data_IF_426927015670
#
_entry.id   IF_426927015670
#
_cell.length_a   1.000
_cell.length_b   1.000
_cell.length_c   1.000
_cell.angle_alpha   90.00
_cell.angle_beta   90.00
_cell.angle_gamma   90.00
#
_symmetry.space_group_name_H-M   'P 1'
#
loop_
_entity.id
_entity.type
_entity.pdbx_description
1 polymer ?
#
# COMPACT_ATOMS: atom_id res chain seq x y z
N UNK A 1 12.79 5.25 -18.65
CA UNK A 1 14.13 5.25 -18.11
C UNK A 1 13.41 4.68 -16.90
N UNK A 2 14.49 3.67 -16.38
CA UNK A 2 14.23 3.20 -14.50
C UNK A 2 15.29 3.92 -13.65
N UNK A 3 13.67 4.22 -13.01
CA UNK A 3 13.78 5.45 -11.91
C UNK A 3 15.05 5.60 -10.84
N UNK A 4 16.54 5.80 -11.06
CA UNK A 4 17.41 5.39 -9.63
C UNK A 4 17.19 5.22 -8.26
N UNK A 5 16.20 5.91 -8.00
CA UNK A 5 15.72 5.82 -6.82
C UNK A 5 15.00 5.11 -5.94
N UNK A 6 14.61 4.29 -7.07
CA UNK A 6 13.67 2.84 -6.47
C UNK A 6 14.61 1.80 -6.82
N UNK A 7 14.40 1.27 -5.37
CA UNK A 7 15.00 0.08 -4.64
C UNK A 7 14.86 -1.30 -5.94
N UNK A 8 15.92 -2.14 -6.08
CA UNK A 8 15.49 -3.04 -7.46
C UNK A 8 14.39 -4.36 -6.38
N UNK A 9 14.48 -5.08 -7.56
CA UNK A 9 13.20 -6.08 -7.20
C UNK A 9 12.90 -7.10 -6.20
N UNK A 10 14.32 -7.79 -5.80
CA UNK A 10 14.55 -9.23 -4.90
C UNK A 10 14.23 -8.12 -3.68
N UNK A 11 14.96 -6.70 -3.86
CA UNK A 11 15.10 -5.75 -2.35
C UNK A 11 13.64 -5.35 -2.05
N UNK A 12 13.04 -4.37 -3.10
CA UNK A 12 11.35 -4.43 -2.56
C UNK A 12 10.43 -4.96 -1.99
N UNK A 13 10.53 -6.20 -3.03
CA UNK A 13 9.78 -7.34 -2.72
C UNK A 13 9.76 -7.41 -0.90
N UNK A 14 10.82 -7.33 -0.35
CA UNK A 14 11.32 -8.60 1.29
C UNK A 14 11.23 -6.83 1.85
N UNK A 15 11.29 -5.61 1.40
CA UNK A 15 10.97 -4.43 2.07
C UNK A 15 9.73 -4.30 2.08
N UNK A 16 9.08 -4.59 1.13
CA UNK A 16 7.47 -4.28 0.96
C UNK A 16 6.43 -5.42 1.84
N UNK A 17 7.07 -6.75 2.00
CA UNK A 17 6.51 -8.17 2.64
C UNK A 17 6.60 -7.23 4.25
N UNK A 18 8.05 -6.70 4.97
CA UNK A 18 8.31 -6.33 5.97
C UNK A 18 7.51 -5.04 6.67
N UNK A 19 7.65 -4.20 5.84
CA UNK A 19 6.95 -3.21 6.17
C UNK A 19 4.91 -3.12 6.58
N UNK A 20 4.73 -4.27 5.71
CA UNK A 20 2.96 -4.37 5.55
C UNK A 20 2.87 -5.26 6.64
N UNK A 21 3.69 -6.47 7.35
CA UNK A 21 4.04 -6.57 8.20
C UNK A 21 3.48 -6.26 9.72
N UNK A 22 4.83 -5.13 10.08
CA UNK A 22 5.22 -4.88 10.85
C UNK A 22 3.76 -3.43 11.27
N UNK A 23 2.99 -3.19 9.53
CA UNK A 23 1.75 -2.77 9.51
C UNK A 23 0.72 -3.37 10.09
N UNK A 24 0.40 -4.69 9.76
CA UNK A 24 -0.39 -5.23 10.39
C UNK A 24 -0.17 -5.82 11.41
N UNK A 25 0.99 -6.14 12.15
CA UNK A 25 0.90 -6.70 13.23
C UNK A 25 0.57 -5.36 14.28
N UNK A 26 1.03 -4.30 14.44
CA UNK A 26 0.34 -2.85 14.65
C UNK A 26 -1.13 -2.74 14.72
N UNK A 27 -1.68 -2.79 13.68
CA UNK A 27 -2.77 -2.40 13.46
C UNK A 27 -3.75 -3.44 14.03
N UNK A 28 -3.08 -4.76 13.49
CA UNK A 28 -3.96 -5.94 13.81
C UNK A 28 -3.75 -6.41 15.55
N UNK A 29 -2.72 -5.64 15.90
CA UNK A 29 -2.14 -5.64 17.63
C UNK A 29 -3.24 -4.84 18.26
N UNK A 30 -3.81 -3.67 17.94
CA UNK A 30 -4.64 -2.53 18.56
C UNK A 30 -5.80 -3.11 18.67
N UNK A 31 -6.26 -3.22 16.94
CA UNK A 31 -7.80 -3.87 16.86
C UNK A 31 -8.31 -5.12 17.75
N UNK A 32 -7.64 -6.17 17.42
CA UNK A 32 -7.53 -7.56 18.52
C UNK A 32 -7.67 -7.31 19.96
N UNK A 33 -7.26 -6.13 20.21
CA UNK A 33 -6.54 -5.44 21.87
C UNK A 33 -8.04 -5.12 21.99
N UNK A 34 -8.57 -4.09 21.34
CA UNK A 34 -9.70 -3.74 21.72
C UNK A 34 -10.80 -4.77 21.63
N UNK A 35 -10.80 -5.17 19.85
CA UNK A 35 -12.29 -6.36 20.46
C UNK A 35 -12.16 -7.33 21.40
N UNK A 36 -10.72 -7.87 21.77
CA UNK A 36 -10.39 -8.56 23.00
C UNK A 36 -10.81 -8.03 24.27
N UNK A 37 -10.83 -7.10 24.63
CA UNK A 37 -11.57 -6.11 25.69
C UNK A 37 -13.03 -6.12 25.94
N UNK A 38 -13.22 -5.60 24.50
CA UNK A 38 -15.31 -5.67 24.61
C UNK A 38 -15.52 -7.09 24.74
N UNK A 39 -15.22 -7.92 23.83
CA UNK A 39 -16.31 -9.26 24.20
C UNK A 39 -15.79 -9.60 25.47
N UNK A 40 -14.62 -9.75 26.22
CA UNK A 40 -14.06 -10.60 27.10
C UNK A 40 -15.28 -10.70 28.64
N UNK A 41 -15.84 -11.50 29.33
CA UNK A 41 -16.23 -11.61 30.49
C UNK A 41 -15.67 -10.44 31.48
N UNK A 42 -16.52 -10.06 32.43
CA UNK A 42 -16.34 -9.28 33.75
C UNK A 42 -15.51 -10.16 33.88
N UNK A 43 -14.44 -9.28 34.57
CA UNK A 43 -13.07 -9.79 35.67
C UNK A 43 -11.93 -10.44 34.67
N UNK A 44 -12.02 -10.44 33.27
CA UNK A 44 -11.05 -11.26 32.37
C UNK A 44 -11.03 -10.18 31.46
N UNK A 45 -11.10 -9.16 31.36
CA UNK A 45 -10.63 -7.99 30.12
C UNK A 45 -8.99 -8.19 29.87
N UNK A 46 -8.76 -7.91 30.94
CA UNK A 46 -6.93 -7.62 30.71
C UNK A 46 -6.54 -9.01 30.22
N UNK A 47 -6.86 -10.43 30.91
CA UNK A 47 -6.69 -11.76 30.14
C UNK A 47 -6.96 -12.26 28.88
N UNK A 48 -8.43 -11.76 28.65
CA UNK A 48 -9.06 -11.92 26.99
C UNK A 48 -8.13 -10.90 25.94
N UNK A 49 -7.73 -9.69 26.30
CA UNK A 49 -6.67 -8.60 25.69
C UNK A 49 -6.00 -9.27 25.32
N UNK A 50 -4.89 -9.55 26.24
CA UNK A 50 -3.77 -10.23 25.87
C UNK A 50 -3.69 -11.50 25.27
N UNK A 51 -4.55 -12.45 25.33
CA UNK A 51 -4.82 -13.33 24.34
C UNK A 51 -5.38 -13.39 22.93
N UNK A 52 -6.18 -12.17 23.29
CA UNK A 52 -6.46 -11.72 21.25
C UNK A 52 -5.60 -11.48 20.95
N UNK A 53 -4.45 -10.56 21.33
CA UNK A 53 -3.55 -9.95 20.83
C UNK A 53 -2.54 -10.79 20.05
N UNK A 54 -2.09 -11.95 21.38
CA UNK A 54 -1.46 -13.11 21.36
C UNK A 54 -1.56 -13.77 19.92
N UNK A 55 -2.99 -14.77 19.70
CA UNK A 55 -3.33 -15.33 19.23
C UNK A 55 -4.20 -14.81 17.59
N UNK A 56 -4.33 -13.44 17.52
CA UNK A 56 -4.68 -12.79 16.43
C UNK A 56 -3.96 -11.54 15.68
N UNK A 57 -3.02 -11.27 16.33
CA UNK A 57 -2.24 -10.25 15.65
C UNK A 57 -1.18 -10.81 15.04
N UNK A 58 -0.72 -11.97 14.87
CA UNK A 58 0.52 -12.95 14.01
C UNK A 58 -0.27 -12.96 12.72
N UNK A 59 -1.63 -13.51 12.98
CA UNK A 59 -2.41 -14.00 11.33
C UNK A 59 -2.66 -12.51 11.21
N UNK A 60 -3.42 -11.92 11.78
CA UNK A 60 -3.41 -10.76 10.83
C UNK A 60 -1.78 -9.85 10.39
N UNK A 61 -0.45 -9.47 10.85
CA UNK A 61 0.26 -9.67 10.32
C UNK A 61 1.18 -10.19 9.14
N UNK A 62 0.53 -11.39 9.31
CA UNK A 62 0.87 -12.62 8.29
C UNK A 62 0.13 -12.30 6.85
N UNK A 63 -1.03 -11.76 6.63
CA UNK A 63 -2.26 -11.94 6.15
C UNK A 63 -1.62 -10.52 5.48
N UNK A 64 -1.46 -8.96 6.09
CA UNK A 64 -0.87 -8.17 5.47
C UNK A 64 0.87 -8.28 4.76
N UNK A 65 1.40 -9.36 5.48
CA UNK A 65 2.69 -9.32 4.20
C UNK A 65 2.74 -10.63 3.26
N UNK A 66 1.95 -10.91 3.15
CA UNK A 66 1.74 -11.75 2.14
C UNK A 66 0.40 -10.95 0.85
N UNK A 67 -0.15 -10.16 1.69
CA UNK A 67 -0.57 -9.34 0.54
C UNK A 67 0.73 -8.24 0.00
N UNK A 68 1.19 -7.50 0.83
CA UNK A 68 2.17 -6.69 0.17
C UNK A 68 3.47 -6.96 -0.54
N UNK A 69 3.47 -8.11 0.11
CA UNK A 69 4.75 -8.86 -0.98
C UNK A 69 4.30 -9.74 -2.57
N UNK A 70 2.95 -10.13 -2.25
CA UNK A 70 2.36 -10.32 -3.56
C UNK A 70 2.14 -8.90 -4.64
N UNK A 71 1.55 -8.37 -3.90
CA UNK A 71 1.47 -6.64 -4.32
C UNK A 71 2.57 -6.22 -5.09
N UNK A 72 3.68 -6.35 -4.43
CA UNK A 72 5.45 -5.78 -4.82
C UNK A 72 5.42 -6.84 -5.96
N UNK A 73 5.23 -7.90 -6.01
CA UNK A 73 5.92 -8.94 -6.91
C UNK A 73 5.40 -8.81 -8.23
N UNK A 74 3.99 -8.21 -8.77
CA UNK A 74 3.39 -8.35 -9.48
C UNK A 74 3.76 -6.53 -10.02
N UNK A 75 3.61 -5.48 -9.43
CA UNK A 75 3.82 -4.76 -9.53
C UNK A 75 5.61 -4.42 -10.38
N UNK A 76 6.26 -5.23 -9.51
CA UNK A 76 7.84 -5.47 -10.08
C UNK A 76 7.68 -6.40 -11.42
N UNK A 77 6.77 -7.43 -11.71
CA UNK A 77 6.39 -8.31 -12.99
C UNK A 77 6.09 -7.28 -14.04
N UNK A 78 4.56 -6.28 -13.77
CA UNK A 78 3.91 -5.50 -14.80
C UNK A 78 5.39 -4.55 -15.17
N UNK A 79 5.83 -4.04 -14.41
CA UNK A 79 7.16 -3.11 -14.83
C UNK A 79 8.12 -3.45 -15.64
N UNK A 80 8.28 -4.60 -15.52
CA UNK A 80 9.38 -5.79 -15.93
C UNK A 80 8.86 -5.69 -17.57
N UNK A 81 7.20 -6.22 -17.81
CA UNK A 81 7.24 -6.39 -18.77
C UNK A 81 7.05 -5.19 -19.85
N UNK A 82 6.34 -4.34 -19.44
CA UNK A 82 6.04 -3.23 -19.75
C UNK A 82 6.95 -1.76 -20.21
N UNK A 83 8.06 -2.10 -19.00
CA UNK A 83 9.27 -1.23 -19.16
C UNK A 83 8.91 0.16 -18.93
N UNK A 84 7.89 0.52 -18.18
CA UNK A 84 6.53 2.07 -17.91
C UNK A 84 5.94 2.12 -16.60
N UNK A 85 6.83 2.84 -15.66
CA UNK A 85 6.03 2.96 -14.50
C UNK A 85 5.02 3.57 -14.05
N UNK A 86 3.63 3.32 -14.62
CA UNK A 86 2.75 4.15 -14.74
C UNK A 86 1.72 3.63 -13.36
N UNK A 87 0.68 4.89 -12.78
CA UNK A 87 -0.12 4.23 -12.07
C UNK A 87 -0.89 3.24 -12.09
N UNK A 88 -1.33 3.14 -13.25
CA UNK A 88 -1.40 1.85 -13.52
C UNK A 88 -1.15 0.27 -13.39
N UNK A 89 0.01 0.51 -13.34
CA UNK A 89 0.61 -0.76 -12.97
C UNK A 89 0.29 -0.84 -11.38
N UNK A 90 0.23 -0.10 -10.55
CA UNK A 90 -0.41 0.13 -9.14
C UNK A 90 -1.96 -0.49 -8.87
N UNK A 91 -2.87 -0.02 -9.97
CA UNK A 91 -4.73 -0.34 -10.47
C UNK A 91 -4.46 -2.04 -10.34
N UNK A 92 -3.22 -2.01 -11.72
CA UNK A 92 -3.48 -3.60 -12.09
C UNK A 92 -2.92 -4.61 -10.84
N UNK A 93 -2.19 -4.24 -10.24
CA UNK A 93 -1.40 -4.94 -9.28
C UNK A 93 -2.30 -5.30 -8.00
N UNK A 94 -2.84 -4.45 -7.72
CA UNK A 94 -3.99 -4.61 -6.76
C UNK A 94 -5.28 -5.28 -6.95
N UNK A 95 -5.36 -5.08 -8.16
CA UNK A 95 -6.83 -6.27 -9.06
C UNK A 95 -6.33 -7.55 -9.05
N UNK A 96 -4.85 -8.15 -9.29
CA UNK A 96 -4.20 -9.22 -9.74
C UNK A 96 -4.23 -9.43 -8.23
N UNK A 97 -3.70 -8.73 -7.19
CA UNK A 97 -3.33 -9.50 -5.94
C UNK A 97 -4.32 -9.77 -5.37
N UNK A 98 -5.48 -9.23 -5.33
CA UNK A 98 -7.12 -9.31 -4.67
C UNK A 98 -7.53 -10.56 -5.42
N UNK A 99 -7.38 -11.15 -6.82
CA UNK A 99 -8.27 -11.40 -7.29
C UNK A 99 -7.15 -13.29 -7.13
N UNK A 100 -6.56 -13.21 -6.93
CA UNK A 100 -5.15 -14.27 -6.24
C UNK A 100 -5.37 -14.74 -5.04
N UNK A 101 -5.53 -14.18 -4.47
CA UNK A 101 -5.49 -14.57 -2.61
C UNK A 101 -7.20 -14.87 -2.40
N UNK A 102 -8.32 -13.99 -3.22
CA UNK A 102 -9.27 -14.65 -3.42
C UNK A 102 -9.40 -15.88 -4.21
N UNK A 103 -8.90 -16.27 -5.21
CA UNK A 103 -8.94 -17.33 -6.17
C UNK A 103 -9.47 -18.79 -5.46
N UNK A 104 -8.89 -18.98 -4.11
CA UNK A 104 -9.49 -20.59 -3.81
C UNK A 104 -10.77 -20.29 -3.08
N UNK A 105 -11.69 -19.38 -3.09
CA UNK A 105 -12.97 -18.89 -2.82
C UNK A 105 -13.59 -18.93 -3.38
N UNK A 106 -13.57 -19.61 -4.65
CA UNK A 106 -14.58 -19.52 -5.94
C UNK A 106 -14.25 -18.32 -6.76
N UNK A 107 -14.77 -18.41 -8.16
CA UNK A 107 -14.66 -17.60 -9.12
C UNK A 107 -14.79 -16.24 -8.94
N UNK A 108 -16.37 -16.01 -8.62
CA UNK A 108 -17.21 -14.90 -8.07
C UNK A 108 -16.57 -14.38 -6.53
N UNK A 109 -16.16 -14.43 -5.73
CA UNK A 109 -15.43 -14.09 -4.86
C UNK A 109 -13.90 -13.63 -5.42
N UNK A 110 -13.29 -14.54 -5.95
CA UNK A 110 -12.22 -13.98 -7.11
C UNK A 110 -12.21 -12.77 -7.49
N UNK A 111 -13.39 -12.18 -8.76
CA UNK A 111 -13.49 -11.26 -9.27
C UNK A 111 -13.68 -10.05 -8.09
N UNK A 112 -14.59 -10.57 -7.48
CA UNK A 112 -14.87 -9.32 -6.65
C UNK A 112 -13.96 -8.36 -5.28
N UNK A 113 -13.05 -9.47 -4.93
CA UNK A 113 -12.17 -9.11 -4.58
C UNK A 113 -11.24 -8.44 -5.65
N UNK A 114 -10.34 -8.97 -6.95
CA UNK A 114 -10.02 -8.26 -7.61
C UNK A 114 -10.71 -6.79 -8.02
N UNK A 115 -11.97 -6.25 -8.08
CA UNK A 115 -12.14 -5.03 -8.50
C UNK A 115 -12.22 -4.38 -7.37
N UNK A 116 -12.88 -4.77 -6.07
CA UNK A 116 -12.09 -4.26 -5.07
C UNK A 116 -11.09 -3.88 -4.36
N UNK A 117 -9.96 -4.92 -5.11
CA UNK A 117 -9.15 -4.71 -4.85
C UNK A 117 -8.41 -3.33 -5.88
N UNK A 118 -8.82 -3.24 -7.21
CA UNK A 118 -8.14 -2.43 -8.02
C UNK A 118 -8.88 -1.05 -8.16
N UNK A 119 -10.01 -1.00 -7.45
CA UNK A 119 -10.88 0.22 -7.00
C UNK A 119 -10.31 1.20 -5.93
N UNK A 120 -9.82 0.54 -4.99
CA UNK A 120 -9.00 0.47 -3.63
C UNK A 120 -7.74 1.54 -3.74
N UNK A 121 -7.04 0.64 -5.09
CA UNK A 121 -5.77 1.09 -5.40
C UNK A 121 -5.60 2.49 -6.52
N UNK A 122 -6.87 2.47 -7.06
CA UNK A 122 -7.12 3.43 -8.46
C UNK A 122 -8.11 4.50 -7.36
N UNK A 123 -8.32 5.11 -6.26
CA UNK A 123 -8.65 6.17 -5.39
C UNK A 123 -7.32 6.21 -4.51
N UNK A 124 -6.88 5.53 -4.07
CA UNK A 124 -5.24 5.83 -3.69
C UNK A 124 -3.81 6.70 -4.43
N UNK A 125 -3.98 6.10 -5.73
CA UNK A 125 -3.26 7.15 -7.12
C UNK A 125 -3.99 7.93 -7.70
N UNK A 126 -5.44 8.41 -7.17
CA UNK A 126 -6.18 9.39 -7.91
C UNK A 126 -6.09 10.43 -6.54
N UNK A 127 -6.14 10.09 -6.10
CA UNK A 127 -6.03 11.03 -4.49
C UNK A 127 -4.61 11.68 -4.21
N UNK A 128 -3.09 10.83 -4.72
CA UNK A 128 -2.04 11.02 -4.68
C UNK A 128 -1.83 11.83 -5.62
N UNK A 129 -2.34 11.86 -6.86
CA UNK A 129 -2.31 12.58 -8.27
C UNK A 129 -3.08 14.24 -7.67
N UNK A 130 -4.35 14.50 -7.40
CA UNK A 130 -4.67 15.31 -6.19
C UNK A 130 -4.17 15.98 -5.45
N UNK A 131 -3.26 15.58 -5.06
CA UNK A 131 -2.57 16.40 -3.88
C UNK A 131 -1.52 17.19 -4.20
N UNK A 132 -0.44 15.79 -5.03
CA UNK A 132 0.74 15.99 -5.61
C UNK A 132 0.23 17.71 -6.83
N UNK A 133 -0.58 17.61 -7.48
CA UNK A 133 -1.44 18.93 -8.02
C UNK A 133 -1.41 19.86 -7.39
N UNK A 134 -1.98 19.93 -6.45
CA UNK A 134 -2.50 20.65 -5.34
C UNK A 134 -1.08 21.24 -4.54
N UNK A 135 -0.21 20.66 -4.62
CA UNK A 135 1.06 20.71 -3.78
C UNK A 135 2.20 21.56 -5.17
N UNK A 136 2.08 21.30 -6.10
CA UNK A 136 2.74 21.89 -7.84
C UNK A 136 2.48 23.28 -7.61
N UNK A 137 0.65 23.47 -7.58
CA UNK A 137 -0.07 24.65 -7.11
C UNK A 137 0.71 25.90 -6.57
N UNK A 138 0.93 25.05 -5.61
CA UNK A 138 1.60 26.45 -4.08
C UNK A 138 3.31 26.59 -4.69
N UNK A 139 3.80 25.61 -5.17
CA UNK A 139 5.41 25.43 -5.74
C UNK A 139 5.02 25.91 -6.75
N UNK A 140 4.50 27.10 -7.26
CA UNK A 140 4.91 27.86 -8.68
C UNK A 140 6.63 28.35 -8.46
N UNK A 141 7.28 28.16 -9.30
CA UNK A 141 8.52 28.58 -9.70
C UNK A 141 8.56 30.04 -9.71
N UNK A 142 9.24 30.84 -8.59
CA UNK A 142 9.15 32.09 -8.92
C UNK A 142 10.45 31.97 -10.43
N UNK A 143 9.93 33.07 -11.80
CA UNK A 143 10.34 33.05 -12.81
C UNK A 143 11.90 33.86 -12.38
N UNK A 144 12.57 33.05 -12.72
CA UNK A 144 14.30 33.43 -12.25
C UNK A 144 14.07 34.97 -13.22
N UNK A 145 14.38 35.95 -11.81
CA UNK A 145 14.59 37.08 -12.57
C UNK A 145 15.84 37.62 -12.47
N UNK A 146 15.90 37.34 -14.19
CA UNK A 146 17.07 37.28 -14.76
C UNK A 146 17.60 39.12 -15.02
N UNK A 147 18.61 39.36 -14.64
CA UNK A 147 18.68 40.80 -14.67
C UNK A 147 19.13 41.11 -15.97
N UNK A 148 18.08 42.14 -15.98
CA UNK A 148 18.02 42.92 -17.82
C UNK A 148 18.31 43.86 -17.32
N UNK A 149 19.87 44.25 -17.77
CA UNK A 149 20.73 45.47 -17.58
C UNK A 149 22.44 45.06 -17.72
N UNK A 150 22.87 45.20 -18.89
CA UNK A 150 23.45 46.24 -19.47
C UNK A 150 23.88 46.04 -21.07
N UNK A 151 22.39 46.63 -21.89
CA UNK A 151 22.78 46.64 -23.30
C UNK A 151 22.79 48.72 -22.95
N UNK A 152 23.55 49.20 -22.67
CA UNK A 152 23.90 50.78 -23.30
C UNK A 152 24.82 51.12 -22.89
N UNK A 153 26.37 51.07 -23.26
CA UNK A 153 27.44 52.31 -23.65
C UNK A 153 28.56 51.66 -23.91
#
# INVERSE_FOLDING_TARGET
MKDPTKEPCPYRIINDCGSSFAMGAIGGGIFNAFKGFRNSPRGQKFSGMTTAIKTKAPISAGNFAVWGGLFAGVDCTLSNIRGKEDSWNSIWSGAITGGLLAMRSGPTTACASAVMGGVLLAVIEGVGHAINNANSSMYKPQPATIPEEDKTK
#
